data_IF_501699793940
#
_entry.id   IF_501699793940
#
_cell.length_a   1.000
_cell.length_b   1.000
_cell.length_c   1.000
_cell.angle_alpha   90.00
_cell.angle_beta   90.00
_cell.angle_gamma   90.00
#
_symmetry.space_group_name_H-M   'P 1'
#
loop_
_entity.id
_entity.type
_entity.pdbx_description
1 polymer ?
#
# COMPACT_ATOMS: atom_id res chain seq x y z
N UNK A 1 -5.77 -0.96 10.90
CA UNK A 1 -5.67 0.33 11.31
C UNK A 1 -6.34 1.17 10.13
N UNK A 2 -6.78 2.50 10.30
CA UNK A 2 -7.76 2.89 9.19
C UNK A 2 -6.40 3.90 8.07
N UNK A 3 -7.47 3.33 7.12
CA UNK A 3 -6.09 3.68 5.87
C UNK A 3 -6.00 5.82 5.70
N UNK A 4 -7.14 6.08 5.93
CA UNK A 4 -6.81 7.30 6.20
C UNK A 4 -5.54 7.52 6.75
N UNK A 5 -5.44 7.16 7.80
CA UNK A 5 -4.15 7.55 8.98
C UNK A 5 -2.67 6.32 8.32
N UNK A 6 -2.87 5.55 7.67
CA UNK A 6 -1.89 4.98 6.79
C UNK A 6 -1.38 6.71 6.06
N UNK A 7 -1.97 7.23 5.56
CA UNK A 7 -1.94 8.31 4.60
C UNK A 7 -1.59 9.57 5.10
N UNK A 8 -1.50 9.46 6.36
CA UNK A 8 -0.62 10.80 7.19
C UNK A 8 0.45 10.84 6.96
N UNK A 9 1.31 12.38 6.48
CA UNK A 9 2.77 12.82 5.83
C UNK A 9 2.78 11.91 4.63
N UNK A 10 1.92 11.51 3.97
CA UNK A 10 2.14 10.82 2.48
C UNK A 10 1.49 11.41 1.37
N UNK A 11 2.51 12.17 0.52
CA UNK A 11 1.80 12.85 -0.77
C UNK A 11 1.88 11.98 -1.75
N UNK A 12 0.73 12.13 -2.10
CA UNK A 12 -0.16 11.52 -3.09
C UNK A 12 -0.54 12.16 -3.76
N UNK A 13 -1.23 11.67 -5.41
CA UNK A 13 -1.86 12.59 -6.29
C UNK A 13 -3.07 12.35 -6.88
N UNK A 14 -3.43 10.95 -6.61
CA UNK A 14 -4.90 10.53 -6.56
C UNK A 14 -5.45 9.82 -5.86
N UNK A 15 -6.54 9.64 -5.43
CA UNK A 15 -7.22 8.62 -4.40
C UNK A 15 -8.64 8.12 -5.19
N UNK A 16 -8.60 6.91 -5.63
CA UNK A 16 -10.07 6.75 -6.17
C UNK A 16 -10.43 5.58 -5.00
N UNK A 17 -12.00 5.73 -4.59
CA UNK A 17 -12.34 4.29 -4.03
C UNK A 17 -12.57 5.45 -2.26
N UNK A 18 -13.08 4.83 -1.70
CA UNK A 18 -12.88 5.55 0.04
C UNK A 18 -12.23 4.97 0.64
N UNK A 19 -11.64 5.71 1.78
CA UNK A 19 -10.25 5.64 2.58
C UNK A 19 -10.62 5.29 3.95
N UNK A 20 -11.94 5.12 3.93
CA UNK A 20 -12.90 4.31 5.62
C UNK A 20 -12.83 3.24 5.32
N UNK A 21 -11.87 2.91 5.71
CA UNK A 21 -11.49 1.05 5.76
C UNK A 21 -10.34 0.93 6.69
N UNK A 22 -10.84 -0.48 7.23
CA UNK A 22 -9.44 -1.13 8.02
C UNK A 22 -8.55 -1.86 7.13
N UNK A 23 -7.14 -1.39 6.90
CA UNK A 23 -6.17 -2.35 6.63
C UNK A 23 -5.57 -3.00 7.94
N UNK A 24 -5.24 -4.26 7.57
CA UNK A 24 -4.82 -5.44 8.47
C UNK A 24 -3.19 -5.72 8.31
N UNK A 25 -3.08 -5.34 7.27
CA UNK A 25 -1.33 -5.65 6.61
C UNK A 25 -0.78 -4.74 5.34
N UNK A 26 0.22 -4.68 5.47
CA UNK A 26 0.44 -4.19 4.41
C UNK A 26 1.55 -5.08 3.64
N UNK A 27 1.55 -5.48 2.45
CA UNK A 27 2.84 -6.08 1.34
C UNK A 27 3.09 -5.15 0.02
N UNK A 28 4.51 -6.35 0.00
CA UNK A 28 4.93 -5.37 -1.49
C UNK A 28 5.00 -6.82 -2.64
N UNK A 29 5.10 -8.01 -1.68
CA UNK A 29 4.83 -8.97 -2.62
C UNK A 29 3.08 -9.61 -2.68
N UNK A 30 2.75 -9.64 -4.01
CA UNK A 30 0.90 -10.54 -4.23
C UNK A 30 1.12 -11.84 -3.85
N UNK A 31 2.04 -12.49 -3.55
CA UNK A 31 2.19 -13.91 -2.58
C UNK A 31 2.02 -13.57 -1.23
N UNK A 32 1.81 -12.96 -0.74
CA UNK A 32 2.42 -12.77 0.72
C UNK A 32 0.63 -11.40 1.02
N UNK A 33 -0.37 -11.14 0.24
CA UNK A 33 -1.07 -11.22 0.28
C UNK A 33 -2.21 -10.78 1.15
N UNK A 34 -2.95 -10.73 2.13
CA UNK A 34 -4.00 -11.74 3.00
C UNK A 34 -4.94 -10.51 3.16
N UNK A 35 -6.09 -10.70 3.43
CA UNK A 35 -7.00 -10.52 3.84
C UNK A 35 -6.90 -9.19 4.67
N UNK A 36 -7.66 -7.80 3.87
CA UNK A 36 -7.96 -6.82 4.28
C UNK A 36 -6.59 -6.26 4.47
N UNK A 37 -5.45 -6.21 3.26
CA UNK A 37 -4.58 -5.43 2.80
C UNK A 37 -4.41 -4.56 2.03
N UNK A 38 -2.81 -3.84 2.47
CA UNK A 38 -2.77 -2.67 1.67
C UNK A 38 -1.57 -3.10 0.55
N UNK A 39 -1.90 -3.66 -0.97
CA UNK A 39 -0.53 -3.76 -1.89
C UNK A 39 -0.06 -2.58 -2.41
N UNK A 40 1.26 -2.58 -1.94
CA UNK A 40 2.32 -1.35 -2.71
C UNK A 40 2.87 -1.82 -4.03
N UNK A 41 2.29 -1.50 -5.06
CA UNK A 41 3.10 -1.75 -6.23
C UNK A 41 4.49 -0.99 -6.55
N UNK A 42 5.21 -1.65 -6.27
CA UNK A 42 6.66 -0.90 -6.27
C UNK A 42 7.26 -1.27 -7.80
N UNK A 43 7.53 -0.21 -8.63
CA UNK A 43 8.08 -0.30 -10.08
C UNK A 43 9.54 -0.63 -9.56
N UNK A 44 9.68 -2.34 -9.60
CA UNK A 44 11.49 -2.64 -9.67
C UNK A 44 11.91 -2.81 -11.24
N UNK A 45 13.20 -2.86 -11.16
CA UNK A 45 14.58 -2.94 -11.80
C UNK A 45 14.43 -4.49 -13.00
N UNK A 46 13.90 -5.20 -11.79
CA UNK A 46 13.54 -6.38 -12.37
C UNK A 46 12.17 -6.89 -13.03
N UNK A 47 11.32 -6.17 -11.96
CA UNK A 47 9.94 -6.59 -12.09
C UNK A 47 9.10 -5.77 -11.66
N UNK A 48 7.65 -5.52 -12.49
CA UNK A 48 6.72 -4.21 -12.14
C UNK A 48 5.44 -4.30 -11.41
N UNK A 49 5.78 -4.20 -10.24
CA UNK A 49 4.82 -4.56 -9.37
C UNK A 49 3.65 -4.43 -9.62
N UNK A 50 2.82 -3.41 -10.17
CA UNK A 50 1.79 -2.83 -11.56
C UNK A 50 1.02 -4.10 -11.75
N UNK A 51 1.85 -5.33 -12.50
CA UNK A 51 1.25 -6.39 -13.09
C UNK A 51 1.08 -7.46 -11.95
N UNK A 52 1.33 -6.80 -10.78
CA UNK A 52 0.67 -8.70 -10.01
C UNK A 52 -0.39 -7.64 -9.14
N UNK A 53 -1.04 -6.67 -9.51
CA UNK A 53 -2.25 -5.85 -8.57
C UNK A 53 -3.32 -6.89 -8.89
N UNK A 54 -3.46 -7.36 -9.88
CA UNK A 54 -5.08 -8.41 -10.26
C UNK A 54 -4.62 -9.30 -8.55
N UNK A 55 -3.62 -10.09 -8.99
CA UNK A 55 -3.25 -11.06 -8.19
C UNK A 55 -3.17 -11.09 -6.53
N UNK A 56 -2.85 -9.55 -6.18
CA UNK A 56 -3.31 -8.85 -4.95
C UNK A 56 -4.29 -8.88 -4.64
N UNK A 57 -5.11 -8.62 -5.24
CA UNK A 57 -6.79 -7.91 -5.30
C UNK A 57 -7.73 -9.18 -4.78
N UNK A 58 -7.10 -10.02 -5.79
CA UNK A 58 -7.67 -11.83 -6.04
C UNK A 58 -7.47 -12.40 -4.35
N UNK A 59 -6.12 -12.27 -3.90
CA UNK A 59 -5.91 -12.65 -2.49
C UNK A 59 -6.25 -11.88 -1.18
N UNK A 60 -7.24 -11.07 -1.66
CA UNK A 60 -7.82 -10.26 -0.37
C UNK A 60 -6.98 -8.91 -0.24
N UNK A 61 -6.27 -8.12 -0.51
CA UNK A 61 -5.68 -6.65 -1.34
C UNK A 61 -6.98 -5.73 -1.07
N UNK A 62 -7.58 -4.81 -0.05
CA UNK A 62 -8.66 -3.88 -0.26
C UNK A 62 -8.12 -2.38 -0.53
N UNK A 63 -6.91 -2.72 -0.79
CA UNK A 63 -6.54 -1.22 -1.31
C UNK A 63 -4.93 -1.49 -2.09
N UNK A 64 -4.92 -1.08 -2.65
CA UNK A 64 -3.58 -0.63 -4.08
C UNK A 64 -2.94 0.48 -3.91
N UNK A 65 -1.96 0.79 -3.66
CA UNK A 65 -1.05 2.13 -3.65
C UNK A 65 0.22 1.60 -5.06
N UNK A 66 -0.33 2.62 -5.80
CA UNK A 66 1.02 2.31 -7.30
C UNK A 66 1.30 4.04 -7.40
N UNK A 67 1.80 4.22 -8.59
CA UNK A 67 2.15 4.72 -9.42
C UNK A 67 1.53 6.10 -10.08
N UNK A 68 0.93 4.31 -11.04
CA UNK A 68 -0.57 5.03 -11.97
C UNK A 68 -1.43 4.58 -12.03
N UNK A 69 -2.69 4.90 -12.50
CA UNK A 69 -3.97 4.17 -12.24
C UNK A 69 -3.91 3.02 -13.17
N UNK A 70 -4.90 1.59 -12.14
CA UNK A 70 -4.72 0.61 -12.96
C UNK A 70 -6.38 0.09 -13.05
N UNK A 71 -6.28 -0.52 -13.72
CA UNK A 71 -7.61 -1.30 -14.35
C UNK A 71 -7.87 -2.90 -13.06
N UNK A 72 -8.38 -1.88 -12.06
CA UNK A 72 -8.77 -3.47 -10.81
C UNK A 72 -9.98 -2.65 -10.52
N UNK A 73 -10.93 -3.43 -9.79
CA UNK A 73 -12.23 -3.90 -9.62
C UNK A 73 -13.07 -2.11 -8.83
N UNK A 74 -13.79 -1.97 -9.30
CA UNK A 74 -14.43 -0.70 -8.22
C UNK A 74 -14.26 -0.12 -6.95
N UNK A 75 -14.63 -1.47 -6.32
CA UNK A 75 -14.46 -1.89 -5.05
C UNK A 75 -13.12 -2.18 -3.94
N UNK A 76 -11.83 -1.45 -4.55
CA UNK A 76 -10.53 -2.09 -4.24
C UNK A 76 -10.38 -0.11 -4.48
N UNK A 77 -9.83 0.35 -3.38
CA UNK A 77 -9.29 1.72 -3.23
C UNK A 77 -7.84 1.57 -3.97
N UNK A 78 -8.04 2.67 -5.31
CA UNK A 78 -6.54 3.07 -5.41
C UNK A 78 -5.72 4.01 -4.80
N UNK A 79 -4.50 4.09 -4.40
CA UNK A 79 -3.77 5.39 -3.86
C UNK A 79 -2.70 5.59 -5.02
N UNK A 80 -2.40 6.40 -5.38
CA UNK A 80 -1.93 7.11 -6.70
C UNK A 80 -0.36 8.02 -6.25
N UNK A 81 0.23 7.45 -6.33
CA UNK A 81 1.53 8.26 -5.48
C UNK A 81 2.90 8.67 -6.82
N UNK A 82 3.55 9.60 -6.57
CA UNK A 82 4.32 10.22 -7.11
C UNK A 82 5.23 9.05 -6.99
N UNK A 83 6.07 8.86 -6.16
CA UNK A 83 6.95 7.69 -6.14
C UNK A 83 6.73 6.30 -4.77
N UNK A 84 6.69 4.93 -5.30
CA UNK A 84 5.92 4.20 -4.05
C UNK A 84 7.27 3.61 -2.87
N UNK A 85 8.24 3.86 -3.72
CA UNK A 85 9.66 3.77 -2.97
C UNK A 85 9.70 4.54 -1.89
N UNK A 86 9.86 6.39 -1.93
CA UNK A 86 9.52 7.20 -1.00
C UNK A 86 8.50 6.98 0.14
N UNK A 87 7.37 6.68 -0.28
CA UNK A 87 6.19 6.42 0.37
C UNK A 87 6.16 5.82 1.14
N UNK A 88 6.83 4.23 0.85
CA UNK A 88 6.59 2.98 1.65
C UNK A 88 7.40 2.80 3.30
N UNK A 89 8.37 4.09 3.31
CA UNK A 89 9.36 3.56 4.46
C UNK A 89 7.79 4.74 5.81
N UNK A 90 7.33 5.45 5.09
CA UNK A 90 6.43 6.34 6.17
C UNK A 90 5.17 5.82 6.19
N UNK A 91 4.33 5.07 5.42
CA UNK A 91 3.61 4.11 5.16
C UNK A 91 3.94 2.87 6.16
N UNK A 92 5.12 2.01 6.58
CA UNK A 92 5.43 0.97 7.45
C UNK A 92 5.42 2.11 8.96
N UNK A 93 5.95 2.75 8.76
CA UNK A 93 6.26 3.48 9.93
C UNK A 93 4.81 3.81 10.58
N UNK A 94 3.65 4.66 9.86
CA UNK A 94 2.45 4.46 10.30
C UNK A 94 1.64 3.35 10.85
N UNK A 95 2.12 2.32 10.09
CA UNK A 95 1.25 1.12 10.33
C UNK A 95 1.64 0.64 11.37
N UNK A 96 3.46 0.55 11.68
CA UNK A 96 3.51 -0.45 12.66
C UNK A 96 4.28 0.70 13.82
N UNK A 97 3.34 1.65 14.24
CA UNK A 97 3.90 2.59 14.77
C UNK A 97 5.12 2.87 15.59
N UNK A 98 6.03 3.07 14.40
CA UNK A 98 7.34 3.53 14.79
C UNK A 98 8.19 2.36 15.66
N UNK A 99 8.43 1.53 15.34
CA UNK A 99 9.03 0.25 16.39
C UNK A 99 10.40 0.65 16.88
N UNK A 100 11.43 0.90 16.00
CA UNK A 100 12.25 1.63 16.05
C UNK A 100 12.29 2.75 16.82
N UNK A 101 11.47 3.55 17.89
CA UNK A 101 11.19 4.08 19.37
C UNK A 101 11.60 3.39 20.11
N UNK A 102 11.55 1.95 20.22
CA UNK A 102 11.06 1.30 21.24
C UNK A 102 12.85 0.40 21.39
N UNK A 103 13.60 0.35 20.43
CA UNK A 103 14.83 -0.15 21.10
C UNK A 103 15.77 0.76 20.09
N UNK A 104 17.30 0.64 20.34
CA UNK A 104 18.21 1.15 19.81
C UNK A 104 18.85 0.33 18.81
N UNK A 105 18.33 1.08 17.72
CA UNK A 105 19.55 -0.03 16.61
C UNK A 105 20.59 0.24 16.45
N UNK A 106 21.65 -0.89 16.36
CA UNK A 106 23.07 -0.30 16.18
C UNK A 106 23.72 -0.89 15.07
#
# INVERSE_FOLDING_TARGET
MRLQNLLEDIKYKKIYGSTDMDIKNISINSKNVADSSLFVAIEGFKCNGHNFTGEAVSSGAVAVMGMRKLEIPSHITQVIVNNTREVLPVLCRNFYQDPSKSFKLI
#
